data_IF_338573811214
#
_entry.id   IF_338573811214
#
_cell.length_a   1.000
_cell.length_b   1.000
_cell.length_c   1.000
_cell.angle_alpha   90.00
_cell.angle_beta   90.00
_cell.angle_gamma   90.00
#
_symmetry.space_group_name_H-M   'P 1'
#
loop_
_entity.id
_entity.type
_entity.pdbx_description
1 polymer ?
#
# COMPACT_ATOMS: atom_id res chain seq x y z
N UNK A 1 -2.28 21.60 -22.35
CA UNK A 1 -3.70 19.89 -21.72
C UNK A 1 -2.04 19.04 -21.74
N UNK A 2 -2.25 18.43 -20.68
CA UNK A 2 -1.12 17.27 -20.17
C UNK A 2 -2.14 16.05 -20.54
N UNK A 3 -1.17 15.50 -21.08
CA UNK A 3 -1.82 14.12 -21.52
C UNK A 3 -1.58 13.07 -20.93
N UNK A 4 -2.17 11.88 -20.73
CA UNK A 4 -2.66 10.96 -20.17
C UNK A 4 -1.23 10.36 -19.40
N UNK A 5 0.35 10.31 -19.79
CA UNK A 5 1.24 9.80 -19.37
C UNK A 5 1.86 11.20 -18.35
N UNK A 6 1.60 12.03 -18.68
CA UNK A 6 1.71 13.56 -17.43
C UNK A 6 0.94 13.50 -16.00
N UNK A 7 -0.27 13.08 -16.36
CA UNK A 7 -1.16 13.09 -15.40
C UNK A 7 -0.92 11.85 -14.54
N UNK A 8 -0.72 10.80 -15.09
CA UNK A 8 -0.03 9.71 -14.56
C UNK A 8 1.22 10.02 -13.68
N UNK A 9 2.30 10.28 -14.15
CA UNK A 9 3.78 11.03 -13.35
C UNK A 9 2.75 11.62 -12.16
N UNK A 10 2.32 12.93 -12.70
CA UNK A 10 2.04 13.55 -11.15
C UNK A 10 1.66 12.57 -10.10
N UNK A 11 0.36 11.58 -10.30
CA UNK A 11 -0.49 11.14 -9.45
C UNK A 11 0.90 9.72 -8.75
N UNK A 12 1.69 9.25 -10.00
CA UNK A 12 2.71 8.27 -8.83
C UNK A 12 3.73 9.33 -8.19
N UNK A 13 3.93 10.62 -8.63
CA UNK A 13 4.89 11.62 -7.23
C UNK A 13 4.34 11.95 -6.48
N UNK A 14 2.98 11.88 -6.70
CA UNK A 14 1.99 12.30 -5.17
C UNK A 14 2.30 11.35 -4.62
N UNK A 15 1.83 10.00 -4.92
CA UNK A 15 1.91 8.60 -3.80
C UNK A 15 3.68 8.24 -3.49
N UNK A 16 4.75 9.06 -4.14
CA UNK A 16 6.11 9.06 -3.90
C UNK A 16 6.55 9.78 -2.57
N UNK A 17 5.79 11.00 -2.89
CA UNK A 17 6.29 12.16 -1.62
C UNK A 17 5.42 11.62 -0.42
N UNK A 18 4.08 10.94 -0.10
CA UNK A 18 3.82 10.38 0.18
C UNK A 18 4.43 9.17 1.42
N UNK A 19 5.01 8.41 0.50
CA UNK A 19 5.96 7.21 1.08
C UNK A 19 7.04 7.05 1.72
N UNK A 20 7.54 8.84 0.95
CA UNK A 20 9.23 9.29 0.98
C UNK A 20 8.90 9.18 3.09
N UNK A 21 10.11 8.58 3.58
CA UNK A 21 10.35 8.56 5.09
C UNK A 21 9.58 7.31 5.34
N UNK A 22 8.66 6.38 4.64
CA UNK A 22 7.51 5.75 5.41
C UNK A 22 8.24 4.27 5.62
N UNK A 23 9.51 4.21 5.34
CA UNK A 23 10.24 2.53 4.92
C UNK A 23 9.67 2.09 3.80
N UNK A 24 9.13 2.65 2.97
CA UNK A 24 8.84 1.68 1.73
C UNK A 24 9.89 1.68 1.14
N UNK A 25 10.89 2.37 0.89
CA UNK A 25 11.68 2.44 -0.09
C UNK A 25 13.13 1.13 0.39
N UNK A 26 13.12 0.75 1.45
CA UNK A 26 13.76 -0.17 2.69
C UNK A 26 13.11 -1.94 2.65
N UNK A 27 12.08 -1.27 2.59
CA UNK A 27 11.01 -2.81 2.05
C UNK A 27 11.10 -3.21 0.76
N UNK A 28 10.88 -2.37 0.10
CA UNK A 28 11.47 -3.25 -1.71
C UNK A 28 13.21 -3.54 -1.42
N UNK A 29 13.70 -2.89 -1.03
CA UNK A 29 15.67 -3.04 -1.09
C UNK A 29 15.79 -4.44 -0.37
N UNK A 30 14.69 -4.99 1.38
CA UNK A 30 14.99 -5.99 2.12
C UNK A 30 14.21 -7.31 0.70
N UNK A 31 13.31 -7.11 0.33
CA UNK A 31 12.42 -7.79 -0.47
C UNK A 31 13.15 -8.26 -1.81
N UNK A 32 14.55 -7.79 -2.18
CA UNK A 32 15.30 -7.71 -3.54
C UNK A 32 14.65 -7.46 -4.46
N UNK A 33 13.66 -6.24 -4.59
CA UNK A 33 12.78 -6.16 -5.74
C UNK A 33 13.47 -5.36 -6.18
N UNK A 34 13.96 -4.58 -5.58
CA UNK A 34 14.99 -3.22 -6.44
C UNK A 34 16.48 -3.12 -5.64
N UNK A 35 17.28 -2.11 -6.33
CA UNK A 35 18.57 -2.00 -5.70
C UNK A 35 17.83 -0.56 -4.83
N UNK A 36 18.47 -0.44 -3.81
CA UNK A 36 18.24 1.13 -3.17
C UNK A 36 18.55 1.98 -4.06
N UNK A 37 19.22 2.37 -5.23
CA UNK A 37 19.13 3.64 -5.79
C UNK A 37 17.70 3.65 -6.76
N UNK A 38 17.13 2.35 -7.14
CA UNK A 38 16.17 2.09 -8.14
C UNK A 38 15.07 2.14 -7.47
N UNK A 39 14.99 1.35 -6.04
CA UNK A 39 13.83 2.04 -5.36
C UNK A 39 13.49 3.49 -4.82
N UNK A 40 14.70 3.87 -4.55
CA UNK A 40 14.30 5.82 -4.33
C UNK A 40 14.10 6.71 -5.58
N UNK A 41 14.40 5.69 -6.86
CA UNK A 41 13.72 6.26 -8.34
C UNK A 41 12.28 6.34 -8.55
N UNK A 42 11.81 5.56 -7.67
CA UNK A 42 10.44 5.16 -7.53
C UNK A 42 9.47 6.31 -6.92
N UNK A 43 10.23 6.52 -5.75
CA UNK A 43 9.30 8.29 -5.29
C UNK A 43 9.17 8.86 -6.03
N UNK A 44 10.62 9.45 -6.87
CA UNK A 44 10.75 10.93 -7.58
C UNK A 44 9.65 10.19 -9.08
N UNK A 45 8.78 9.04 -9.28
CA UNK A 45 8.54 8.66 -10.43
C UNK A 45 9.24 9.01 -11.66
N UNK A 46 10.58 8.59 -11.61
CA UNK A 46 11.56 9.14 -12.81
C UNK A 46 11.62 8.12 -14.04
N UNK A 47 11.01 6.61 -13.66
CA UNK A 47 10.32 5.94 -14.50
C UNK A 47 8.67 5.87 -14.87
N UNK A 48 7.85 6.26 -15.21
CA UNK A 48 6.45 5.98 -14.92
C UNK A 48 5.94 4.41 -14.59
N UNK A 49 6.62 3.81 -15.79
CA UNK A 49 5.91 2.28 -15.90
C UNK A 49 6.47 1.61 -15.11
N UNK A 50 7.55 1.39 -14.46
CA UNK A 50 8.49 0.61 -13.31
C UNK A 50 7.54 1.20 -11.99
N UNK A 51 7.68 2.75 -11.86
CA UNK A 51 7.26 3.07 -10.66
C UNK A 51 5.51 2.47 -10.67
N UNK A 52 4.94 2.65 -11.55
CA UNK A 52 3.66 1.78 -11.50
C UNK A 52 3.72 0.64 -11.40
N UNK A 53 4.62 -0.39 -11.87
CA UNK A 53 4.97 -1.84 -11.12
C UNK A 53 5.30 -1.74 -9.96
N UNK A 54 5.90 -1.08 -9.83
CA UNK A 54 6.24 -1.13 -7.95
C UNK A 54 4.96 -0.61 -6.85
N UNK A 55 4.70 -0.08 -7.30
CA UNK A 55 3.22 0.70 -6.54
C UNK A 55 2.13 -0.82 -6.69
N UNK A 56 2.09 -0.88 -7.90
CA UNK A 56 1.32 -2.35 -8.06
C UNK A 56 1.52 -3.60 -7.07
N UNK A 57 2.53 -4.12 -7.03
CA UNK A 57 3.27 -4.73 -6.29
C UNK A 57 3.04 -4.53 -5.17
N UNK A 58 3.21 -3.65 -4.35
CA UNK A 58 2.98 -3.09 -2.86
C UNK A 58 2.00 -2.89 -2.67
N UNK A 59 0.83 -2.50 -3.50
CA UNK A 59 -0.91 -2.87 -2.97
C UNK A 59 -1.12 -4.05 -2.96
N UNK A 60 -1.03 -5.24 -4.18
CA UNK A 60 -0.69 -6.68 -3.98
C UNK A 60 -0.47 -6.79 -2.63
N UNK A 61 0.99 -6.75 -2.43
CA UNK A 61 1.65 -7.32 -0.90
C UNK A 61 0.74 -7.11 0.16
N UNK A 62 0.15 -6.15 -0.04
CA UNK A 62 -0.16 -5.65 1.26
C UNK A 62 -1.98 -5.79 1.49
N UNK A 63 -2.89 -5.94 0.42
CA UNK A 63 -3.83 -6.60 0.66
C UNK A 63 -3.76 -8.19 0.97
N UNK A 64 -2.38 -8.70 0.79
CA UNK A 64 -2.27 -10.23 1.00
C UNK A 64 -2.28 -10.13 2.27
N UNK A 65 -0.81 -9.46 3.30
CA UNK A 65 -0.82 -8.99 4.26
C UNK A 65 -1.74 -8.62 5.61
N UNK A 66 -2.57 -7.84 4.98
CA UNK A 66 -4.21 -7.49 5.78
C UNK A 66 -4.90 -8.79 5.80
N UNK A 67 -5.27 -9.77 4.88
CA UNK A 67 -6.09 -10.98 4.49
C UNK A 67 -5.03 -11.83 6.20
N UNK A 68 -3.84 -11.79 6.23
CA UNK A 68 -3.06 -12.76 6.98
C UNK A 68 -3.23 -12.28 8.73
N UNK A 69 -3.54 -10.74 8.64
CA UNK A 69 -3.80 -10.44 9.80
C UNK A 69 -5.22 -10.16 10.28
N UNK A 70 -5.71 -10.07 9.22
CA UNK A 70 -7.32 -10.47 9.80
C UNK A 70 -7.85 -12.03 10.32
N UNK A 71 -7.19 -12.73 8.98
CA UNK A 71 -7.53 -14.04 9.80
C UNK A 71 -6.96 -14.19 10.78
N UNK A 72 -5.64 -14.16 11.43
CA UNK A 72 -4.98 -14.58 12.66
C UNK A 72 -5.58 -13.33 14.07
N UNK A 73 -6.56 -12.44 13.55
CA UNK A 73 -7.41 -11.45 14.13
C UNK A 73 -8.90 -12.49 14.36
N UNK A 74 -9.27 -13.24 13.49
CA UNK A 74 -10.49 -14.21 13.74
C UNK A 74 -10.25 -15.02 14.55
N UNK A 75 -8.80 -15.44 14.52
CA UNK A 75 -8.24 -17.00 15.08
C UNK A 75 -8.12 -16.67 16.76
N UNK A 76 -7.56 -15.63 17.18
CA UNK A 76 -7.17 -15.08 18.11
C UNK A 76 -8.30 -14.36 19.67
N UNK A 77 -9.41 -14.34 18.66
CA UNK A 77 -10.41 -13.65 19.48
C UNK A 77 -11.07 -14.61 20.33
N UNK A 78 -11.54 -15.36 21.39
CA UNK A 78 -12.41 -15.80 21.87
C UNK A 78 -14.50 -15.02 21.87
N UNK A 79 -14.08 -14.48 21.36
CA UNK A 79 -15.46 -13.83 20.51
C UNK A 79 -16.93 -14.84 19.69
N UNK A 80 -17.88 -14.54 20.02
CA UNK A 80 -18.72 -15.82 19.12
C UNK A 80 -18.27 -15.13 17.60
N UNK A 81 -18.67 -15.87 16.83
CA UNK A 81 -17.94 -15.85 15.04
C UNK A 81 -19.48 -14.53 14.47
N UNK A 82 -20.88 -14.56 15.56
CA UNK A 82 -21.45 -13.28 15.21
C UNK A 82 -21.56 -11.96 15.36
N UNK A 83 -19.99 -11.80 16.29
CA UNK A 83 -19.59 -10.53 16.57
C UNK A 83 -18.39 -10.01 16.08
N UNK A 84 -17.81 -11.08 15.00
CA UNK A 84 -16.20 -10.49 14.01
C UNK A 84 -17.05 -9.51 12.76
N UNK A 85 -16.24 -8.18 13.00
CA UNK A 85 -16.73 -7.64 11.20
C UNK A 85 -16.06 -8.32 10.41
N UNK A 86 -16.66 -7.87 8.97
CA UNK A 86 -16.32 -8.47 7.67
C UNK A 86 -15.23 -7.68 7.58
N UNK A 87 -14.56 -8.68 6.47
CA UNK A 87 -12.70 -7.79 6.27
C UNK A 87 -12.64 -6.55 6.10
N UNK A 88 -13.85 -5.83 5.24
CA UNK A 88 -13.86 -4.64 4.97
C UNK A 88 -14.05 -3.91 5.82
N UNK A 89 -14.74 -4.08 6.86
CA UNK A 89 -14.97 -3.41 8.22
C UNK A 89 -14.13 -2.86 9.32
N UNK A 90 -13.61 -4.50 9.28
CA UNK A 90 -11.97 -4.13 10.02
C UNK A 90 -11.18 -3.78 9.33
N UNK A 91 -10.59 -3.84 8.28
CA UNK A 91 -10.04 -2.66 7.75
C UNK A 91 -9.97 -1.26 7.64
N UNK A 92 -11.51 -0.84 7.76
CA UNK A 92 -11.75 0.29 8.06
C UNK A 92 -11.46 0.86 9.43
N UNK A 93 -11.97 0.31 10.22
CA UNK A 93 -11.63 0.23 11.82
C UNK A 93 -10.34 0.31 11.75
N UNK A 94 -9.62 -0.25 11.62
CA UNK A 94 -7.90 -0.11 11.67
C UNK A 94 -7.09 0.92 11.19
N UNK A 95 -7.95 0.95 9.72
CA UNK A 95 -7.30 2.79 9.93
C UNK A 95 -7.72 3.80 10.21
N UNK A 96 -8.95 3.58 11.08
CA UNK A 96 -9.00 4.78 11.62
C UNK A 96 -7.88 4.94 13.10
N UNK A 97 -7.31 4.08 13.77
CA UNK A 97 -6.39 3.65 14.38
C UNK A 97 -4.54 3.81 13.88
N UNK A 98 -5.02 3.47 12.38
CA UNK A 98 -2.96 2.99 12.29
C UNK A 98 -3.31 4.15 10.65
N UNK A 99 -2.81 5.41 10.71
CA UNK A 99 -3.16 6.16 9.51
C UNK A 99 -2.73 5.54 8.18
N UNK A 100 -1.32 4.77 8.66
CA UNK A 100 -0.48 4.21 7.11
C UNK A 100 -2.08 3.23 6.63
N UNK A 101 -2.81 2.26 7.40
CA UNK A 101 -3.77 1.41 6.49
C UNK A 101 -5.25 2.41 5.65
N UNK A 102 -5.88 3.46 6.52
CA UNK A 102 -6.81 4.34 5.77
C UNK A 102 -6.20 4.97 4.59
N UNK A 103 -5.04 5.56 4.63
CA UNK A 103 -4.68 5.54 3.19
C UNK A 103 -4.36 4.56 2.18
N UNK A 104 -4.42 3.22 2.41
CA UNK A 104 -4.35 2.21 1.67
C UNK A 104 -5.64 1.85 1.52
N UNK A 105 -6.63 2.07 2.30
CA UNK A 105 -8.18 1.61 1.87
C UNK A 105 -8.77 2.78 0.68
N UNK A 106 -8.12 3.75 0.83
CA UNK A 106 -9.04 4.86 0.27
C UNK A 106 -8.06 5.11 -1.49
N UNK A 107 -7.04 4.68 -1.36
CA UNK A 107 -6.40 4.70 -2.27
C UNK A 107 -5.84 3.51 -3.28
N UNK A 108 -6.38 2.07 -2.47
CA UNK A 108 -6.34 1.04 -3.22
C UNK A 108 -7.79 1.22 -3.87
N UNK A 109 -7.84 1.12 -5.01
CA UNK A 109 -8.93 1.23 -6.63
C UNK A 109 -9.83 0.26 -5.89
N UNK A 110 -11.17 0.28 -5.15
CA UNK A 110 -12.73 0.54 -5.68
C UNK A 110 -13.02 0.82 -7.38
#
# INVERSE_FOLDING_TARGET
>A
MFGGLHIEMVALKTLGDWLEGSGWVQALVQAEIATAGTADSFLRASHVLRTRRAHQVTAAALYILQHRAYNHYCLGETRDAEDLPEFEDWCCQRGEDIPQFHYWAITGWN
#
